data_IF_499154662364
#
_entry.id   IF_499154662364
#
_cell.length_a   1.000
_cell.length_b   1.000
_cell.length_c   1.000
_cell.angle_alpha   90.00
_cell.angle_beta   90.00
_cell.angle_gamma   90.00
#
_symmetry.space_group_name_H-M   'P 1'
#
loop_
_entity.id
_entity.type
_entity.pdbx_description
1 polymer ?
#
# COMPACT_ATOMS: atom_id res chain seq x y z
N UNK A 1 0.70 19.62 -2.82
CA UNK A 1 0.46 20.58 -3.01
C UNK A 1 -1.27 20.52 -3.64
N UNK A 2 -1.51 19.44 -4.72
CA UNK A 2 -3.33 19.14 -5.08
C UNK A 2 -4.23 19.64 -4.33
N UNK A 3 -3.89 18.70 -2.95
CA UNK A 3 -4.86 18.90 -1.87
C UNK A 3 -5.16 19.88 -1.19
N UNK A 4 -3.91 20.26 -0.92
CA UNK A 4 -4.01 21.70 0.14
C UNK A 4 -4.93 23.07 -0.72
N UNK A 5 -4.20 22.76 -2.40
CA UNK A 5 -5.50 24.32 -3.28
C UNK A 5 -6.57 23.52 -2.79
N UNK A 6 -6.74 22.57 -2.39
CA UNK A 6 -8.68 22.21 -2.13
C UNK A 6 -8.96 22.52 -0.50
N UNK A 7 -7.91 23.21 -0.45
CA UNK A 7 -8.44 23.34 1.31
C UNK A 7 -8.65 22.30 2.54
N UNK A 8 -7.59 21.27 2.02
CA UNK A 8 -7.28 19.96 2.90
C UNK A 8 -5.61 20.08 3.31
N UNK A 9 -5.60 20.37 4.66
CA UNK A 9 -4.41 20.34 5.22
C UNK A 9 -3.41 18.99 5.31
N UNK A 10 -2.43 18.23 5.07
CA UNK A 10 -1.64 17.65 4.45
C UNK A 10 -0.66 17.24 5.19
N UNK A 11 -0.62 16.40 6.23
CA UNK A 11 0.74 15.84 7.05
C UNK A 11 1.28 14.85 6.20
N UNK A 12 2.59 15.30 5.82
CA UNK A 12 3.70 13.81 6.01
C UNK A 12 4.81 13.83 6.45
N UNK A 13 5.34 12.80 6.46
CA UNK A 13 6.59 12.34 7.17
C UNK A 13 7.73 11.59 6.33
N UNK A 14 9.04 11.49 6.58
CA UNK A 14 9.86 10.44 6.33
C UNK A 14 9.51 9.20 6.87
N UNK A 15 9.20 8.49 6.02
CA UNK A 15 9.60 7.32 6.99
C UNK A 15 10.98 6.59 7.42
N UNK A 16 11.01 6.00 8.67
CA UNK A 16 11.74 5.35 9.13
C UNK A 16 12.70 5.08 8.75
N UNK A 17 12.52 3.91 7.54
CA UNK A 17 13.39 3.07 7.34
C UNK A 17 14.28 3.71 6.71
N UNK A 18 13.34 5.06 5.70
CA UNK A 18 14.84 5.91 4.92
C UNK A 18 15.35 7.08 6.21
N UNK A 19 14.75 7.18 7.28
CA UNK A 19 15.56 8.36 7.77
C UNK A 19 16.21 7.62 8.45
N UNK A 20 16.64 6.25 9.05
CA UNK A 20 17.69 6.36 10.25
C UNK A 20 17.63 4.42 9.55
N UNK A 21 17.66 4.15 8.25
CA UNK A 21 18.11 2.61 7.98
C UNK A 21 17.76 1.64 8.86
N UNK A 22 19.06 0.87 9.09
CA UNK A 22 18.68 -0.36 10.17
C UNK A 22 18.64 0.16 11.48
N UNK A 23 19.26 1.33 12.04
CA UNK A 23 18.97 1.95 12.84
C UNK A 23 17.25 2.21 13.45
N UNK A 24 16.30 2.42 12.47
CA UNK A 24 14.68 2.34 12.68
C UNK A 24 14.29 1.44 13.49
N UNK A 25 14.20 0.27 13.78
CA UNK A 25 13.73 -0.63 14.70
C UNK A 25 14.17 -0.67 16.12
N UNK A 26 12.99 -0.21 17.02
CA UNK A 26 13.94 0.28 18.50
C UNK A 26 13.98 -1.38 18.74
N UNK A 27 15.03 -1.41 20.51
CA UNK A 27 15.97 -2.09 20.83
C UNK A 27 14.58 -3.25 21.02
N UNK A 28 15.20 -4.68 20.73
CA UNK A 28 14.27 -5.43 21.80
C UNK A 28 13.22 -5.56 20.40
N UNK A 29 12.89 -5.03 19.93
CA UNK A 29 11.90 -5.45 18.30
C UNK A 29 12.31 -5.96 17.31
N UNK A 30 11.81 -6.47 16.07
CA UNK A 30 12.54 -6.96 14.91
C UNK A 30 11.65 -6.25 13.89
N UNK A 31 11.93 -5.80 12.78
CA UNK A 31 11.14 -5.45 11.37
C UNK A 31 10.07 -5.98 11.34
N UNK A 32 8.82 -5.53 11.13
CA UNK A 32 7.73 -6.09 10.72
C UNK A 32 6.84 -4.46 10.19
N UNK A 33 5.55 -4.92 9.57
CA UNK A 33 4.74 -3.80 9.35
C UNK A 33 4.42 -2.87 10.34
N UNK A 34 4.38 -3.25 11.39
CA UNK A 34 4.10 -2.28 12.43
C UNK A 34 5.11 -1.70 13.07
N UNK A 35 6.60 -1.94 12.65
CA UNK A 35 7.90 -1.00 13.56
C UNK A 35 7.72 -0.24 12.48
N UNK A 36 7.78 -0.91 11.04
CA UNK A 36 7.94 0.06 9.63
C UNK A 36 7.47 1.34 9.26
N UNK A 37 6.22 1.42 9.54
CA UNK A 37 5.28 2.22 8.96
C UNK A 37 4.03 2.36 9.50
N UNK A 38 3.11 1.40 10.75
CA UNK A 38 1.90 1.40 11.35
C UNK A 38 1.91 2.34 12.75
N UNK A 39 3.11 2.27 13.20
CA UNK A 39 3.32 2.94 14.88
C UNK A 39 3.57 4.32 14.59
N UNK A 40 4.47 4.54 13.49
CA UNK A 40 4.75 5.89 13.09
C UNK A 40 3.61 6.96 12.68
N UNK A 41 2.53 6.38 11.76
CA UNK A 41 1.17 6.48 11.40
C UNK A 41 0.60 6.45 12.84
N UNK A 42 0.33 5.62 13.58
CA UNK A 42 -0.98 5.95 14.54
C UNK A 42 -0.30 7.05 15.39
N UNK A 43 1.00 6.73 15.82
CA UNK A 43 1.19 8.52 16.62
C UNK A 43 1.18 9.82 15.80
N UNK A 44 1.26 10.04 14.54
CA UNK A 44 0.94 11.04 13.92
C UNK A 44 -0.12 11.41 13.93
N UNK A 45 -1.48 10.46 13.80
CA UNK A 45 -2.78 10.67 13.91
C UNK A 45 -2.93 11.15 15.03
N UNK A 46 -2.70 10.97 16.01
CA UNK A 46 -2.99 10.91 17.34
C UNK A 46 -2.36 12.94 17.59
N UNK A 47 -0.94 12.98 17.51
CA UNK A 47 -0.51 14.35 17.26
C UNK A 47 -1.07 15.36 16.27
N UNK A 48 -2.03 14.98 15.07
CA UNK A 48 -2.48 15.83 14.05
C UNK A 48 -3.97 16.14 15.00
N UNK A 49 -4.26 14.96 15.44
CA UNK A 49 -5.99 15.24 15.96
C UNK A 49 -5.58 16.23 17.29
N UNK A 50 -4.69 16.54 17.88
CA UNK A 50 -4.18 17.08 19.04
C UNK A 50 -3.99 18.57 18.80
N UNK A 51 -4.15 18.98 17.31
CA UNK A 51 -3.68 20.38 17.25
C UNK A 51 -4.89 21.16 16.71
N UNK A 52 -4.55 22.48 17.52
CA UNK A 52 -5.94 23.11 17.65
C UNK A 52 -6.43 24.09 16.53
N UNK A 53 -5.48 23.97 15.61
CA UNK A 53 -5.84 24.66 14.10
C UNK A 53 -6.78 23.82 13.21
N UNK A 54 -6.87 22.55 13.65
CA UNK A 54 -7.46 21.28 12.43
C UNK A 54 -8.48 20.92 13.18
N UNK A 55 -9.38 20.00 12.52
CA UNK A 55 -10.87 19.54 12.89
C UNK A 55 -9.93 18.37 13.24
N UNK A 56 -10.39 17.87 14.41
CA UNK A 56 -9.93 16.69 15.32
C UNK A 56 -10.86 15.53 14.81
N UNK A 57 -12.21 15.75 14.07
CA UNK A 57 -13.23 15.00 13.67
C UNK A 57 -13.19 15.14 11.88
N UNK A 58 -11.89 15.47 11.21
CA UNK A 58 -11.79 15.54 9.93
C UNK A 58 -10.73 15.13 9.62
N UNK A 59 -10.09 14.17 10.05
CA UNK A 59 -9.06 13.51 10.23
C UNK A 59 -9.05 12.37 9.21
N UNK A 60 -8.13 11.95 8.30
CA UNK A 60 -8.43 10.66 7.15
C UNK A 60 -6.80 10.28 6.87
N UNK A 61 -6.60 9.14 7.07
CA UNK A 61 -5.76 8.31 6.36
C UNK A 61 -5.15 8.22 5.16
N UNK A 62 -4.61 8.76 4.29
CA UNK A 62 -4.14 8.37 2.74
C UNK A 62 -2.83 7.44 2.99
N UNK A 63 -3.17 6.54 2.70
CA UNK A 63 -1.86 5.34 2.15
C UNK A 63 -1.63 4.96 0.63
N UNK A 64 -1.05 4.73 0.39
CA UNK A 64 -0.38 4.67 -1.12
C UNK A 64 0.80 3.47 -1.05
N UNK A 65 0.49 2.72 -1.86
CA UNK A 65 1.49 1.22 -2.06
C UNK A 65 1.35 0.28 -0.62
N UNK A 66 2.38 -0.16 -0.52
CA UNK A 66 2.17 -0.73 1.40
C UNK A 66 1.44 0.39 2.41
N UNK A 67 1.49 1.63 2.14
CA UNK A 67 0.72 2.55 3.03
C UNK A 67 -0.65 2.01 2.98
N UNK A 68 -1.39 1.92 1.47
CA UNK A 68 -2.65 1.86 1.22
C UNK A 68 -2.90 0.52 1.96
N UNK A 69 -2.39 -0.74 1.55
CA UNK A 69 -2.71 -2.26 1.97
C UNK A 69 -2.37 -2.13 3.84
N UNK A 70 -2.14 -0.78 4.29
CA UNK A 70 -1.68 -0.97 5.65
C UNK A 70 -2.50 -0.06 6.54
N UNK A 71 -3.47 1.10 5.73
CA UNK A 71 -4.21 1.70 5.75
C UNK A 71 -5.53 1.42 6.97
N UNK A 72 -5.87 0.03 6.51
CA UNK A 72 -7.28 -0.28 7.60
C UNK A 72 -6.33 -0.80 8.77
N UNK A 73 -5.15 -1.51 8.78
CA UNK A 73 -4.70 -1.82 10.24
C UNK A 73 -4.36 -0.48 10.99
N UNK A 74 -3.87 0.72 10.60
CA UNK A 74 -3.39 1.69 10.77
C UNK A 74 -5.04 2.26 11.61
N UNK A 75 -5.80 2.03 10.77
CA UNK A 75 -7.25 3.06 11.06
C UNK A 75 -8.08 2.16 12.57
N UNK A 76 -7.98 0.78 12.41
CA UNK A 76 -8.15 -0.46 13.54
C UNK A 76 -6.86 0.32 14.80
N UNK A 77 -6.29 0.98 14.34
CA UNK A 77 -4.96 1.12 15.95
C UNK A 77 -5.24 2.59 16.31
N UNK A 78 -6.04 3.14 15.68
CA UNK A 78 -6.37 5.04 15.76
C UNK A 78 -7.67 5.15 16.18
N UNK A 79 -7.62 6.12 16.70
CA UNK A 79 -9.04 6.59 17.62
C UNK A 79 -9.80 7.58 16.49
N UNK A 80 -10.53 7.93 16.48
CA UNK A 80 -11.22 9.06 15.84
C UNK A 80 -10.69 9.95 14.21
N UNK A 81 -10.78 8.34 13.77
CA UNK A 81 -10.35 8.83 12.20
C UNK A 81 -12.02 9.30 11.28
N UNK A 82 -11.82 10.38 10.49
CA UNK A 82 -12.91 10.54 9.46
C UNK A 82 -13.41 9.14 7.83
N UNK A 83 -12.20 8.64 7.75
CA UNK A 83 -11.92 7.68 6.79
C UNK A 83 -10.61 7.75 6.71
N UNK A 84 -10.69 6.37 5.70
CA UNK A 84 -9.29 5.92 4.90
C UNK A 84 -9.32 6.50 3.50
N UNK A 85 -8.23 6.69 3.01
CA UNK A 85 -8.28 6.43 0.85
C UNK A 85 -7.00 5.31 1.34
N UNK A 86 -7.23 4.69 0.37
CA UNK A 86 -6.46 3.52 0.03
C UNK A 86 -5.91 3.46 -1.51
N UNK A 87 -5.03 4.06 -1.72
CA UNK A 87 -4.17 4.31 -3.28
C UNK A 87 -3.21 3.37 -3.80
N UNK A 88 -3.70 2.49 -4.32
CA UNK A 88 -2.57 1.09 -4.79
C UNK A 88 -1.97 0.43 -3.89
N UNK A 89 -3.25 0.21 -3.10
CA UNK A 89 -2.55 -0.48 -2.03
C UNK A 89 -3.45 -2.36 -2.24
N UNK A 90 -2.28 -3.32 -1.93
CA UNK A 90 -1.74 -4.79 -1.91
C UNK A 90 -3.01 -5.02 -1.19
N UNK A 91 -3.94 -5.96 -1.74
CA UNK A 91 -5.29 -7.03 -1.02
C UNK A 91 -4.63 -8.59 -1.50
N UNK A 92 -3.95 -9.27 -2.27
CA UNK A 92 -3.26 -10.52 -1.98
C UNK A 92 -2.10 -10.75 -1.19
N UNK A 93 -1.69 -11.36 -1.06
CA UNK A 93 -0.41 -12.42 -0.23
C UNK A 93 0.74 -11.33 -1.69
N UNK A 94 1.62 -10.80 -0.56
CA UNK A 94 3.35 -10.04 -0.79
C UNK A 94 3.81 -10.81 -1.89
N UNK A 95 3.95 -12.27 -1.32
CA UNK A 95 4.76 -13.25 -2.75
C UNK A 95 4.14 -13.69 -3.32
N UNK A 96 2.66 -13.26 -3.97
CA UNK A 96 1.69 -13.78 -5.33
C UNK A 96 2.76 -12.44 -6.07
N UNK A 97 2.27 -11.09 -5.29
CA UNK A 97 2.54 -9.94 -6.32
C UNK A 97 4.41 -9.22 -6.49
N UNK A 98 4.90 -10.23 -5.71
CA UNK A 98 6.13 -10.13 -5.99
C UNK A 98 6.48 -11.24 -7.26
N UNK A 99 6.12 -12.10 -7.45
CA UNK A 99 6.14 -12.92 -8.31
C UNK A 99 5.58 -12.46 -9.57
N UNK A 100 4.32 -12.06 -9.35
CA UNK A 100 3.95 -11.14 -11.02
C UNK A 100 4.66 -10.27 -11.39
N UNK A 101 4.94 -9.30 -10.17
CA UNK A 101 5.99 -8.06 -10.57
C UNK A 101 7.12 -8.35 -11.42
N UNK A 102 8.31 -9.40 -11.26
CA UNK A 102 9.02 -10.26 -11.47
C UNK A 102 8.95 -10.64 -12.77
N UNK A 103 8.01 -11.00 -13.18
CA UNK A 103 7.87 -11.91 -14.32
C UNK A 103 7.54 -11.29 -15.44
N UNK A 104 6.76 -9.48 -15.01
CA UNK A 104 6.49 -9.15 -15.53
C UNK A 104 8.21 -8.07 -15.81
N UNK A 105 8.46 -7.55 -15.07
CA UNK A 105 9.70 -6.77 -15.33
C UNK A 105 10.96 -7.32 -15.87
N UNK A 106 10.95 -8.53 -15.44
CA UNK A 106 11.75 -9.78 -16.68
C UNK A 106 11.44 -9.60 -18.00
N UNK A 107 9.88 -9.30 -18.43
CA UNK A 107 9.80 -9.74 -19.60
C UNK A 107 10.04 -8.53 -20.84
N UNK A 108 10.67 -7.15 -19.87
CA UNK A 108 10.72 -6.26 -20.89
C UNK A 108 12.30 -5.59 -20.44
N UNK A 109 12.95 -7.13 -20.53
CA UNK A 109 14.26 -7.10 -20.63
C UNK A 109 14.97 -8.16 -21.41
N UNK A 110 15.41 -7.83 -22.78
CA UNK A 110 16.27 -9.28 -23.29
C UNK A 110 16.80 -10.20 -22.76
N UNK A 111 16.23 -10.91 -22.69
CA UNK A 111 16.58 -12.82 -22.88
C UNK A 111 18.13 -12.82 -22.23
N UNK A 112 18.82 -12.43 -21.16
CA UNK A 112 19.96 -12.83 -20.76
C UNK A 112 20.02 -14.19 -20.28
N UNK A 113 20.95 -15.13 -20.23
CA UNK A 113 21.15 -16.42 -18.87
C UNK A 113 20.69 -16.37 -17.64
N UNK A 114 20.92 -14.94 -17.12
CA UNK A 114 20.71 -14.80 -15.45
C UNK A 114 19.55 -14.38 -15.28
N UNK A 115 18.57 -14.16 -16.01
CA UNK A 115 17.01 -13.97 -16.00
C UNK A 115 16.55 -15.11 -15.49
N UNK A 116 16.50 -16.32 -15.65
CA UNK A 116 16.33 -18.22 -15.45
C UNK A 116 16.37 -18.03 -14.22
N UNK A 117 18.07 -17.89 -14.22
CA UNK A 117 18.71 -18.04 -13.06
C UNK A 117 17.86 -17.45 -11.75
N UNK A 118 17.93 -16.10 -11.87
CA UNK A 118 17.32 -15.36 -11.29
C UNK A 118 15.41 -15.55 -10.67
N UNK A 119 14.99 -15.87 -11.56
CA UNK A 119 13.98 -16.17 -11.33
C UNK A 119 13.13 -17.53 -10.62
N UNK A 120 14.62 -18.54 -11.09
CA UNK A 120 13.93 -19.81 -10.49
C UNK A 120 14.46 -19.69 -8.68
N UNK A 121 15.48 -18.89 -8.53
CA UNK A 121 16.03 -18.15 -7.41
C UNK A 121 14.68 -17.26 -6.15
N UNK A 122 14.22 -16.12 -7.06
CA UNK A 122 13.25 -16.00 -6.28
C UNK A 122 11.43 -17.03 -6.17
N UNK A 123 11.76 -18.17 -7.05
CA UNK A 123 10.52 -19.22 -6.71
C UNK A 123 10.98 -19.50 -5.43
N UNK A 124 12.33 -20.54 -5.60
CA UNK A 124 12.70 -20.91 -4.10
C UNK A 124 12.53 -20.12 -2.85
N UNK A 125 13.15 -19.13 -2.73
CA UNK A 125 12.79 -18.06 -1.76
C UNK A 125 10.93 -18.02 -1.67
N UNK A 126 9.94 -17.23 -2.33
CA UNK A 126 8.56 -17.31 -2.28
C UNK A 126 8.01 -18.69 -1.58
N UNK A 127 8.35 -19.67 -2.63
CA UNK A 127 7.64 -21.06 -1.76
C UNK A 127 8.42 -21.18 -0.68
N UNK A 128 9.22 -21.44 0.04
CA UNK A 128 10.08 -21.09 1.43
C UNK A 128 9.23 -19.82 2.44
N UNK A 129 9.28 -18.92 1.47
CA UNK A 129 7.95 -17.65 2.36
C UNK A 129 6.84 -18.23 2.99
N UNK A 130 6.31 -18.99 2.10
CA UNK A 130 4.41 -20.00 2.34
C UNK A 130 5.12 -21.16 3.45
N UNK A 131 6.08 -21.22 3.50
CA UNK A 131 6.14 -22.85 4.88
C UNK A 131 6.44 -21.91 6.01
N UNK A 132 7.04 -20.38 6.24
CA UNK A 132 7.24 -20.04 7.41
C UNK A 132 5.97 -20.28 8.84
N UNK A 133 6.49 -20.83 9.44
CA UNK A 133 5.75 -21.22 10.45
C UNK A 133 5.64 -22.75 10.82
N UNK A 134 6.02 -23.51 9.47
CA UNK A 134 5.72 -24.99 9.84
C UNK A 134 7.74 -25.62 9.76
N UNK A 135 7.28 -27.04 10.10
CA UNK A 135 8.82 -27.79 10.06
C UNK A 135 9.12 -27.93 8.37
N UNK A 136 8.55 -27.43 7.75
CA UNK A 136 9.13 -27.52 5.88
C UNK A 136 10.08 -26.02 5.96
N UNK A 137 9.85 -25.58 6.62
CA UNK A 137 10.80 -24.22 6.55
C UNK A 137 12.19 -24.50 6.81
N UNK A 138 12.83 -24.04 5.66
CA UNK A 138 14.82 -24.02 5.06
C UNK A 138 15.13 -22.75 5.69
N UNK A 139 16.17 -22.78 6.77
CA UNK A 139 16.65 -21.45 7.27
C UNK A 139 17.74 -21.61 6.86
N UNK A 140 18.14 -22.18 5.46
CA UNK A 140 19.30 -21.98 4.55
C UNK A 140 19.00 -21.22 3.48
N UNK A 141 17.58 -21.00 3.08
CA UNK A 141 17.07 -20.41 2.10
C UNK A 141 17.16 -18.60 2.15
N UNK A 142 17.36 -17.96 1.79
CA UNK A 142 17.39 -16.49 1.83
C UNK A 142 15.97 -16.03 1.73
N UNK A 143 15.09 -15.33 2.57
CA UNK A 143 13.71 -14.77 2.31
C UNK A 143 14.17 -13.53 1.18
N UNK A 144 12.57 -13.32 0.97
CA UNK A 144 12.73 -12.31 -0.33
C UNK A 144 12.83 -10.95 -0.08
N UNK A 145 13.55 -9.97 -0.91
CA UNK A 145 13.99 -8.73 -0.69
C UNK A 145 15.16 -8.41 0.73
N UNK A 146 15.85 -9.11 1.23
CA UNK A 146 16.25 -9.01 2.08
C UNK A 146 15.82 -8.66 3.76
N UNK A 147 14.53 -9.22 3.57
CA UNK A 147 13.51 -8.65 4.91
C UNK A 147 14.10 -9.70 5.57
N UNK A 148 13.74 -9.77 6.98
CA UNK A 148 13.65 -10.63 8.08
C UNK A 148 12.58 -11.47 8.55
N UNK A 149 12.69 -12.71 9.03
CA UNK A 149 11.37 -13.27 8.78
C UNK A 149 10.41 -12.64 9.54
N UNK A 150 10.39 -12.17 10.59
CA UNK A 150 8.96 -11.14 11.36
C UNK A 150 8.62 -10.27 10.26
N UNK A 151 8.74 -10.04 9.10
CA UNK A 151 8.01 -9.02 8.54
C UNK A 151 7.56 -9.98 7.62
N UNK A 152 8.17 -11.43 6.92
CA UNK A 152 7.05 -11.95 6.25
C UNK A 152 5.93 -12.77 7.43
N UNK A 153 6.49 -13.16 8.61
CA UNK A 153 5.24 -13.76 9.11
C UNK A 153 4.17 -12.82 9.13
N UNK A 154 4.81 -11.66 9.61
CA UNK A 154 3.37 -10.56 9.43
C UNK A 154 2.51 -10.58 8.37
N UNK A 155 3.51 -10.36 7.14
CA UNK A 155 2.82 -10.07 5.77
C UNK A 155 1.95 -11.50 5.61
N UNK A 156 2.51 -12.70 5.89
CA UNK A 156 1.43 -13.86 5.66
C UNK A 156 0.64 -13.93 6.67
N UNK A 157 0.64 -13.32 7.66
CA UNK A 157 -0.71 -13.49 8.20
C UNK A 157 -1.91 -12.14 8.82
N UNK A 158 -1.41 -10.92 7.72
CA UNK A 158 -2.17 -10.24 8.04
C UNK A 158 -3.06 -9.71 6.61
N UNK A 159 -4.21 -9.91 6.15
CA UNK A 159 -5.46 -9.72 5.67
C UNK A 159 -6.27 -8.52 5.70
N UNK A 160 -5.67 -7.54 4.64
CA UNK A 160 -6.27 -6.39 4.40
C UNK A 160 -7.08 -5.82 4.27
N UNK A 161 -7.91 -6.48 3.35
CA UNK A 161 -9.47 -6.35 3.07
C UNK A 161 -9.80 -6.82 4.33
N UNK A 162 -10.10 -7.86 4.92
CA UNK A 162 -10.64 -8.61 6.04
C UNK A 162 -10.82 -7.35 7.73
N UNK A 163 -9.81 -6.83 7.46
CA UNK A 163 -9.45 -5.67 8.58
C UNK A 163 -10.39 -4.86 7.95
N UNK A 164 -10.02 -4.16 6.91
CA UNK A 164 -11.05 -3.05 6.37
C UNK A 164 -12.41 -3.68 6.40
N UNK A 165 -12.75 -4.96 6.06
CA UNK A 165 -14.38 -5.01 6.27
C UNK A 165 -14.88 -5.07 7.66
N UNK A 166 -14.17 -4.99 8.49
CA UNK A 166 -14.49 -4.82 10.26
C UNK A 166 -14.57 -3.53 10.47
N UNK A 167 -14.03 -2.35 9.38
CA UNK A 167 -14.22 -0.96 9.86
C UNK A 167 -15.81 -0.17 9.84
N UNK A 168 -16.06 0.54 10.54
CA UNK A 168 -17.10 1.48 10.30
C UNK A 168 -17.42 2.81 9.76
N UNK A 169 -15.73 3.02 9.64
CA UNK A 169 -15.29 4.42 8.93
C UNK A 169 -15.59 4.60 7.34
N UNK A 170 -15.69 5.12 6.70
CA UNK A 170 -15.62 5.23 5.09
C UNK A 170 -14.50 4.96 4.91
N UNK A 171 -14.28 4.25 3.57
CA UNK A 171 -13.43 3.71 3.12
C UNK A 171 -13.42 4.23 1.67
N UNK A 172 -12.26 4.62 0.54
CA UNK A 172 -11.79 5.16 -0.37
C UNK A 172 -11.01 4.04 -1.56
N UNK A 173 -11.06 3.44 -2.50
CA UNK A 173 -10.06 2.62 -3.05
C UNK A 173 -10.29 2.98 -4.06
N UNK A 174 -8.61 3.48 -4.32
CA UNK A 174 -8.41 4.18 -6.09
C UNK A 174 -7.39 3.47 -6.03
N UNK A 175 -7.52 3.26 -7.87
CA UNK A 175 -6.42 2.17 -8.57
C UNK A 175 -6.14 3.00 -10.08
N UNK A 176 -4.71 2.90 -10.07
CA UNK A 176 -4.39 3.11 -12.04
C UNK A 176 -4.76 1.97 -12.69
N UNK A 177 -5.10 1.64 -13.53
CA UNK A 177 -5.32 0.29 -14.73
C UNK A 177 -4.35 -0.19 -14.98
N UNK A 178 -2.96 0.73 -15.35
CA UNK A 178 -1.69 0.49 -15.93
C UNK A 178 -0.59 0.10 -14.99
N UNK A 179 -1.39 0.06 -13.64
CA UNK A 179 -0.32 -0.57 -12.81
C UNK A 179 0.16 -2.02 -12.86
N UNK A 180 1.68 -2.16 -13.14
CA UNK A 180 1.91 -3.32 -13.26
C UNK A 180 2.49 -3.67 -11.64
N UNK A 181 2.75 -3.24 -10.91
CA UNK A 181 3.09 -3.26 -8.95
C UNK A 181 2.12 -4.04 -8.26
N UNK A 182 0.61 -3.14 -8.61
CA UNK A 182 -0.69 -3.70 -7.49
C UNK A 182 -1.52 -3.41 -8.70
N UNK A 183 -1.93 -4.65 -9.19
CA UNK A 183 -2.72 -5.16 -10.67
C UNK A 183 -4.92 -4.86 -10.15
N UNK A 184 -5.13 -4.76 -11.27
CA UNK A 184 -6.54 -4.76 -10.95
C UNK A 184 -6.91 -5.79 -10.57
N UNK A 185 -6.51 -6.71 -10.27
CA UNK A 185 -6.71 -7.89 -9.16
C UNK A 185 -7.02 -7.66 -7.96
N UNK A 186 -5.71 -6.76 -7.39
CA UNK A 186 -6.18 -6.28 -6.42
C UNK A 186 -6.98 -5.66 -5.71
N UNK A 187 -7.43 -4.59 -7.00
CA UNK A 187 -8.22 -3.42 -7.08
C UNK A 187 -10.00 -4.45 -6.83
N UNK A 188 -9.64 -5.61 -7.96
CA UNK A 188 -11.32 -6.71 -7.66
C UNK A 188 -11.01 -7.35 -6.47
N UNK A 189 -10.03 -7.50 -5.41
CA UNK A 189 -9.99 -7.91 -4.70
C UNK A 189 -10.83 -7.09 -2.92
N UNK A 190 -10.16 -5.80 -3.31
CA UNK A 190 -10.84 -5.10 -2.40
C UNK A 190 -12.39 -4.82 -2.53
N UNK A 191 -12.51 -4.67 -3.75
CA UNK A 191 -13.93 -4.67 -4.44
C UNK A 191 -14.44 -5.61 -4.04
N UNK A 192 -14.62 -7.08 -4.11
CA UNK A 192 -15.28 -7.90 -3.74
C UNK A 192 -15.42 -8.39 -2.14
N UNK A 193 -14.33 -7.94 -1.41
CA UNK A 193 -14.20 -8.06 -0.08
C UNK A 193 -15.09 -7.18 1.29
N UNK A 194 -15.18 -5.78 -0.12
CA UNK A 194 -16.16 -4.89 0.72
C UNK A 194 -17.10 -4.56 0.49
N UNK A 195 -17.77 -5.58 -0.59
CA UNK A 195 -18.95 -5.45 -1.46
C UNK A 195 -20.56 -5.27 -0.58
N UNK A 196 -20.24 -5.72 0.34
CA UNK A 196 -21.25 -6.00 1.68
C UNK A 196 -21.30 -4.28 2.35
N UNK A 197 -19.90 -3.46 2.32
CA UNK A 197 -19.48 -2.83 3.18
C UNK A 197 -20.63 -1.15 2.69
N UNK A 198 -21.46 -0.84 3.39
CA UNK A 198 -22.30 0.54 2.35
C UNK A 198 -21.09 2.18 2.61
N UNK A 199 -20.29 2.01 2.81
CA UNK A 199 -19.52 3.06 3.27
C UNK A 199 -18.31 2.71 2.36
N UNK A 200 -18.00 1.90 1.72
CA UNK A 200 -16.57 1.29 0.52
C UNK A 200 -17.34 2.12 -0.43
N UNK A 201 -16.60 2.76 -1.01
CA UNK A 201 -16.07 3.28 -2.39
C UNK A 201 -15.04 2.89 -3.30
N UNK A 202 -14.74 2.90 -4.79
CA UNK A 202 -14.20 2.41 -5.52
C UNK A 202 -13.89 3.05 -6.81
N UNK A 203 -13.04 3.60 -7.19
CA UNK A 203 -12.95 4.14 -8.38
C UNK A 203 -11.40 4.08 -8.92
N UNK A 204 -11.37 3.67 -10.31
CA UNK A 204 -10.15 3.23 -11.36
C UNK A 204 -10.05 4.54 -11.94
N UNK A 205 -8.81 4.05 -13.22
CA UNK A 205 -8.25 5.13 -13.23
C UNK A 205 -7.71 4.92 -14.98
N UNK A 206 -7.96 4.60 -15.75
CA UNK A 206 -7.33 3.59 -17.26
C UNK A 206 -6.17 4.50 -17.61
N UNK A 207 -5.71 5.54 -17.69
CA UNK A 207 -4.79 6.11 -17.73
C UNK A 207 -3.28 5.80 -17.09
N UNK A 208 -3.90 5.79 -16.02
CA UNK A 208 -2.86 5.72 -14.47
C UNK A 208 -2.52 4.55 -14.20
N UNK A 209 -0.77 4.56 -13.66
CA UNK A 209 -0.03 3.89 -13.27
C UNK A 209 -0.23 3.78 -11.33
N UNK A 210 0.91 2.97 -11.29
CA UNK A 210 1.25 2.87 -9.76
C UNK A 210 1.49 4.36 -9.63
N UNK A 211 2.27 5.07 -10.07
CA UNK A 211 2.66 6.61 -9.15
C UNK A 211 1.35 7.33 -9.27
N UNK A 212 0.32 6.83 -10.29
CA UNK A 212 -0.65 7.75 -10.49
C UNK A 212 -0.33 9.05 -11.80
N UNK A 213 0.48 8.55 -11.97
CA UNK A 213 1.04 9.07 -13.55
C UNK A 213 0.30 8.26 -14.97
N UNK A 214 0.04 9.79 -15.63
CA UNK A 214 -0.92 9.89 -17.06
C UNK A 214 0.36 8.43 -17.83
N UNK A 215 -0.26 8.09 -19.16
CA UNK A 215 0.07 7.08 -19.95
C UNK A 215 -0.45 6.46 -20.51
N UNK A 216 0.26 5.49 -21.50
CA UNK A 216 -0.69 4.45 -22.28
C UNK A 216 0.08 3.33 -21.96
N UNK A 217 -0.79 2.23 -22.72
CA UNK A 217 -0.31 0.58 -22.40
C UNK A 217 0.25 0.27 -20.84
N UNK A 218 0.21 -0.91 -20.44
CA UNK A 218 0.60 -1.22 -19.64
C UNK A 218 2.07 -0.43 -18.84
N UNK A 219 2.49 0.22 -17.66
CA UNK A 219 3.48 1.34 -17.47
C UNK A 219 4.42 0.21 -17.17
N UNK A 220 5.75 0.71 -17.14
CA UNK A 220 6.82 -0.38 -16.98
C UNK A 220 7.69 0.77 -15.99
N UNK A 221 8.92 0.17 -15.55
CA UNK A 221 9.48 1.10 -14.11
C UNK A 221 10.18 2.06 -15.03
N UNK A 222 10.51 1.90 -16.44
CA UNK A 222 11.45 3.44 -16.90
C UNK A 222 10.45 4.82 -16.71
N UNK A 223 9.20 4.73 -17.09
CA UNK A 223 8.17 5.64 -16.52
C UNK A 223 8.01 6.66 -15.43
N UNK A 224 8.83 5.38 -14.53
CA UNK A 224 9.07 6.42 -12.98
C UNK A 224 10.48 7.02 -12.99
N UNK A 225 11.54 6.87 -13.92
CA UNK A 225 12.33 7.74 -13.85
C UNK A 225 12.14 9.25 -14.49
N UNK A 226 11.16 9.81 -14.88
CA UNK A 226 10.17 10.90 -15.08
C UNK A 226 9.48 11.63 -14.10
N UNK A 227 9.82 12.51 -13.44
CA UNK A 227 8.93 13.16 -12.55
C UNK A 227 7.33 14.21 -13.62
N UNK A 228 6.52 13.55 -12.55
CA UNK A 228 5.02 13.40 -13.88
C UNK A 228 3.85 13.76 -12.51
N UNK A 229 2.92 15.06 -12.66
CA UNK A 229 2.36 14.99 -11.44
C UNK A 229 0.53 14.40 -11.40
N UNK A 230 0.52 14.12 -10.66
CA UNK A 230 -0.44 13.26 -10.09
C UNK A 230 -1.83 14.08 -10.92
N UNK A 231 -3.07 13.92 -11.52
CA UNK A 231 -4.12 14.32 -12.29
C UNK A 231 -4.79 15.26 -11.34
N UNK A 232 -5.03 16.09 -11.67
CA UNK A 232 -6.34 17.15 -11.21
C UNK A 232 -6.94 16.23 -10.54
N UNK A 233 -7.90 15.52 -11.65
CA UNK A 233 -9.21 14.62 -11.42
C UNK A 233 -9.32 13.72 -10.12
N UNK A 234 -7.90 13.31 -9.92
CA UNK A 234 -7.48 12.51 -8.76
C UNK A 234 -7.71 13.07 -7.75
N UNK A 235 -6.98 14.40 -7.35
CA UNK A 235 -7.28 15.62 -6.25
C UNK A 235 -8.90 15.50 -6.28
N UNK A 236 -9.75 15.93 -7.07
CA UNK A 236 -10.50 16.18 -6.48
C UNK A 236 -11.69 15.14 -6.37
N UNK A 237 -11.47 14.01 -6.55
CA UNK A 237 -12.20 12.91 -6.40
C UNK A 237 -11.64 12.19 -4.92
N UNK A 238 -10.59 13.06 -4.40
CA UNK A 238 -10.00 12.06 -2.77
C UNK A 238 -11.03 13.66 -2.38
N UNK A 239 -10.32 15.03 -2.76
CA UNK A 239 -11.11 15.92 -2.09
C UNK A 239 -12.65 16.23 -1.88
N UNK A 240 -13.23 15.64 -2.70
CA UNK A 240 -14.65 14.92 -3.18
C UNK A 240 -15.38 14.03 -1.95
N UNK A 241 -14.66 13.03 -1.64
CA UNK A 241 -14.63 12.27 -0.46
C UNK A 241 -14.21 12.66 0.73
N UNK A 242 -13.62 13.20 1.03
CA UNK A 242 -13.21 14.31 2.23
C UNK A 242 -14.57 14.99 2.86
N UNK A 243 -14.76 15.99 1.88
CA UNK A 243 -16.10 16.44 2.38
C UNK A 243 -17.11 15.85 2.34
N UNK A 244 -17.43 14.63 2.01
CA UNK A 244 -18.75 13.85 2.66
C UNK A 244 -19.68 13.75 1.06
N UNK A 245 -19.00 14.17 -0.12
CA UNK A 245 -19.60 14.13 -1.48
C UNK A 245 -19.47 12.94 -2.20
N UNK A 246 -19.69 11.92 -1.51
CA UNK A 246 -19.45 10.33 -1.91
C UNK A 246 -20.40 10.00 -3.22
N UNK A 247 -21.83 11.09 -3.68
CA UNK A 247 -22.67 10.33 -4.34
C UNK A 247 -22.45 11.29 -5.81
N UNK A 248 -21.19 11.88 -5.62
CA UNK A 248 -20.37 11.95 -7.06
C UNK A 248 -19.09 11.26 -7.50
N UNK A 249 -18.79 10.22 -7.20
CA UNK A 249 -17.81 9.01 -7.53
C UNK A 249 -18.08 8.16 -7.88
#
# INVERSE_FOLDING_TARGET
WGLAERGIAVVRYEKRTKAYGAACVPAGRELDYDTEAVDDAVAIVEQVRALPELAPDSVYVLGHSLGGTLAPRIAGRSKGLAGIIILAGLARPLEDALEEQFYYTSSLTDSSVNVKAQLDELKQQLANVKKLGTEEFDETISLPLGQPRSYWLFANAYKPVEVAAKLKLPIFVLQGERDYQVTMEDFGLWRSGLLRCKNAYFKSYPKLNHLLQEGSGKATPFEYSHASPVPAYVMDDIASFVRGKQNTL
#
